data_IF_878401811395
#
_entry.id   IF_878401811395
#
_cell.length_a   1.000
_cell.length_b   1.000
_cell.length_c   1.000
_cell.angle_alpha   90.00
_cell.angle_beta   90.00
_cell.angle_gamma   90.00
#
_symmetry.space_group_name_H-M   'P 1'
#
loop_
_entity.id
_entity.type
_entity.pdbx_description
1 polymer ?
#
# COMPACT_ATOMS: atom_id res chain seq x y z
N UNK A 1 -13.12 9.99 14.81
CA UNK A 1 -12.72 9.71 13.66
C UNK A 1 -13.04 10.40 12.53
N UNK A 2 -13.77 10.35 11.63
CA UNK A 2 -13.85 10.99 10.36
C UNK A 2 -14.00 12.46 10.47
N UNK A 3 -14.39 12.70 11.51
CA UNK A 3 -14.38 14.63 11.73
C UNK A 3 -12.87 14.97 12.01
N UNK A 4 -12.40 14.50 12.75
CA UNK A 4 -10.33 14.33 13.09
C UNK A 4 -10.26 14.19 11.44
N UNK A 5 -10.42 13.20 11.35
CA UNK A 5 -9.29 13.08 9.63
C UNK A 5 -9.37 14.34 9.11
N UNK A 6 -10.68 14.60 8.73
CA UNK A 6 -11.16 16.10 8.16
C UNK A 6 -10.63 16.87 8.27
N UNK A 7 -10.88 17.27 9.76
CA UNK A 7 -9.83 18.33 10.16
C UNK A 7 -8.34 18.58 9.99
N UNK A 8 -7.64 17.43 10.02
CA UNK A 8 -6.13 16.80 10.16
C UNK A 8 -5.33 17.04 8.19
N UNK A 9 -6.51 16.99 7.44
CA UNK A 9 -6.44 16.94 6.53
C UNK A 9 -7.01 18.62 5.87
N UNK A 10 -7.37 19.14 6.28
CA UNK A 10 -7.80 20.94 5.86
C UNK A 10 -6.51 21.33 6.51
N UNK A 11 -6.03 21.01 7.52
CA UNK A 11 -4.72 21.58 8.60
C UNK A 11 -3.54 21.68 7.35
N UNK A 12 -3.42 20.64 6.82
CA UNK A 12 -2.45 20.46 6.06
C UNK A 12 -1.91 20.63 4.44
N UNK A 13 -3.50 21.48 4.24
CA UNK A 13 -3.70 22.18 2.54
C UNK A 13 -2.48 23.04 2.51
N UNK A 14 -1.80 23.11 1.60
CA UNK A 14 -0.71 23.67 1.26
C UNK A 14 0.65 23.64 2.26
N UNK A 15 0.69 22.84 2.74
CA UNK A 15 1.63 22.04 4.08
C UNK A 15 1.93 20.76 4.08
N UNK A 16 1.67 20.12 2.99
CA UNK A 16 2.08 18.66 2.74
C UNK A 16 3.36 18.82 2.71
N UNK A 17 4.39 17.46 3.00
CA UNK A 17 5.41 17.50 2.90
C UNK A 17 6.30 16.86 1.87
N UNK A 18 5.06 17.09 1.02
CA UNK A 18 5.85 16.46 -0.81
C UNK A 18 5.59 18.10 -1.62
N UNK A 19 6.54 17.35 -2.75
CA UNK A 19 6.83 18.16 -4.53
C UNK A 19 5.34 17.76 -4.97
N UNK A 20 4.75 18.71 -5.25
CA UNK A 20 3.22 18.30 -6.36
C UNK A 20 4.08 18.24 -7.44
N UNK A 21 4.90 19.11 -8.20
CA UNK A 21 5.29 18.59 -9.67
C UNK A 21 6.28 17.29 -9.58
N UNK A 22 7.23 17.31 -8.65
CA UNK A 22 7.84 15.86 -8.36
C UNK A 22 6.96 14.59 -8.57
N UNK A 23 5.72 14.45 -7.71
CA UNK A 23 4.45 13.62 -7.79
C UNK A 23 3.98 13.87 -9.30
N UNK A 24 3.71 14.52 -9.99
CA UNK A 24 3.01 14.26 -11.02
C UNK A 24 4.05 13.69 -12.03
N UNK A 25 5.20 13.90 -11.98
CA UNK A 25 6.22 13.47 -12.65
C UNK A 25 6.39 12.11 -12.51
N UNK A 26 6.53 11.70 -11.28
CA UNK A 26 6.58 10.39 -10.89
C UNK A 26 5.08 9.52 -11.66
N UNK A 27 4.40 9.98 -11.59
CA UNK A 27 2.99 9.18 -12.29
C UNK A 27 3.35 9.16 -13.97
N UNK A 28 3.45 10.41 -14.22
CA UNK A 28 3.84 10.23 -15.92
C UNK A 28 5.47 9.17 -16.38
N UNK A 29 6.44 9.39 -15.62
CA UNK A 29 7.02 8.21 -15.84
C UNK A 29 6.62 6.75 -15.73
N UNK A 30 5.55 6.90 -14.35
CA UNK A 30 5.26 5.03 -14.29
C UNK A 30 4.38 4.74 -15.80
N UNK A 31 3.46 5.59 -15.94
CA UNK A 31 2.68 5.13 -16.77
C UNK A 31 3.32 4.84 -18.58
N UNK A 32 4.46 5.40 -18.55
CA UNK A 32 5.20 5.65 -19.67
C UNK A 32 6.05 4.28 -19.66
N UNK A 33 6.03 3.72 -18.93
CA UNK A 33 6.59 1.74 -18.93
C UNK A 33 6.20 0.96 -19.55
N UNK A 34 6.49 -0.22 -20.30
CA UNK A 34 5.97 -0.73 -21.24
C UNK A 34 5.19 -1.73 -20.39
N UNK A 35 5.32 -2.22 -19.15
CA UNK A 35 4.02 -2.85 -18.43
C UNK A 35 3.34 -1.45 -17.26
N UNK A 36 2.39 -0.56 -17.18
CA UNK A 36 2.46 0.49 -16.48
C UNK A 36 2.28 -0.24 -14.95
N UNK A 37 2.42 0.05 -13.87
CA UNK A 37 2.25 -0.53 -12.32
C UNK A 37 0.42 -0.04 -12.35
N UNK A 38 -0.19 -1.11 -11.71
CA UNK A 38 -1.19 -0.71 -11.25
C UNK A 38 -2.09 -0.09 -10.00
N UNK A 39 -0.49 0.12 -9.56
CA UNK A 39 -0.45 1.14 -7.87
C UNK A 39 0.52 1.56 -7.87
N UNK A 40 0.79 2.88 -7.75
CA UNK A 40 1.79 3.71 -7.55
C UNK A 40 1.85 4.64 -5.84
N UNK A 41 2.39 4.43 -4.92
CA UNK A 41 2.77 5.30 -3.55
C UNK A 41 3.25 6.24 -3.90
N UNK A 42 2.95 7.33 -3.45
CA UNK A 42 3.67 8.85 -3.96
C UNK A 42 4.21 8.90 -2.02
N UNK A 43 5.12 9.67 -2.35
CA UNK A 43 5.97 10.05 -0.88
C UNK A 43 6.34 9.01 0.50
N UNK A 44 7.47 9.14 0.93
CA UNK A 44 7.89 7.96 1.70
C UNK A 44 6.76 7.65 2.95
N UNK A 45 6.45 8.84 3.48
CA UNK A 45 5.45 8.33 5.01
C UNK A 45 4.38 7.24 4.43
N UNK A 46 3.54 6.97 3.40
CA UNK A 46 2.87 6.87 2.82
C UNK A 46 3.39 5.28 2.10
N UNK A 47 4.58 5.53 1.53
CA UNK A 47 5.56 4.17 0.89
C UNK A 47 5.77 3.22 2.36
N UNK A 48 6.15 4.03 3.07
CA UNK A 48 6.57 3.29 4.60
C UNK A 48 5.33 2.56 4.90
N UNK A 49 4.73 3.03 5.49
CA UNK A 49 2.99 2.35 5.75
C UNK A 49 2.59 1.30 5.29
N UNK A 50 2.36 1.50 3.70
CA UNK A 50 2.09 0.74 2.64
C UNK A 50 2.59 -0.61 2.81
N UNK A 51 4.50 -0.24 2.30
CA UNK A 51 4.80 -1.66 2.77
C UNK A 51 4.53 -2.23 4.55
N UNK A 52 4.72 -1.49 5.01
CA UNK A 52 4.87 -2.18 6.31
C UNK A 52 3.47 -3.03 6.79
N UNK A 53 2.15 -2.31 5.90
CA UNK A 53 0.85 -2.83 6.26
C UNK A 53 0.90 -4.39 5.15
N UNK A 54 1.39 -4.24 4.16
CA UNK A 54 1.46 -5.29 3.48
C UNK A 54 2.03 -6.15 4.03
N UNK A 55 3.76 -6.33 4.38
CA UNK A 55 4.50 -7.22 5.15
C UNK A 55 3.83 -7.70 6.33
N UNK A 56 2.74 -6.85 7.41
CA UNK A 56 2.18 -7.30 8.19
C UNK A 56 1.38 -8.55 7.70
N UNK A 57 0.70 -8.19 6.57
CA UNK A 57 -0.74 -9.09 6.39
C UNK A 57 -0.51 -10.58 5.79
N UNK A 58 1.19 -10.29 5.31
CA UNK A 58 1.75 -11.12 4.52
C UNK A 58 2.37 -12.16 5.71
N UNK A 59 3.03 -11.72 6.77
CA UNK A 59 3.60 -12.72 7.97
C UNK A 59 2.70 -13.13 8.83
N UNK A 60 1.30 -12.66 8.49
CA UNK A 60 -0.05 -13.60 9.35
C UNK A 60 -0.21 -14.54 8.52
N UNK A 61 -0.43 -14.57 7.55
CA UNK A 61 -1.02 -15.42 5.95
C UNK A 61 0.06 -16.57 6.10
N UNK A 62 1.48 -16.59 6.22
CA UNK A 62 2.73 -17.48 6.08
C UNK A 62 2.54 -18.06 7.87
N UNK A 63 2.21 -17.55 9.13
CA UNK A 63 1.98 -17.87 10.10
C UNK A 63 1.11 -19.13 10.13
N UNK A 64 -0.28 -18.98 9.25
CA UNK A 64 -1.12 -20.26 9.48
C UNK A 64 -1.04 -21.07 7.75
N UNK A 65 0.51 -21.42 7.38
CA UNK A 65 0.66 -21.91 6.22
C UNK A 65 0.13 -23.50 6.23
N UNK A 66 1.01 -23.80 7.18
CA UNK A 66 0.42 -25.19 7.66
C UNK A 66 -0.87 -25.34 7.81
N UNK A 67 -2.07 -24.69 8.46
CA UNK A 67 -3.12 -24.91 8.84
C UNK A 67 -4.13 -24.49 7.19
N UNK A 68 -3.29 -23.59 6.40
CA UNK A 68 -4.39 -23.22 5.18
C UNK A 68 -4.08 -24.46 4.19
N UNK A 69 -2.66 -25.10 4.37
CA UNK A 69 -2.41 -25.87 3.43
C UNK A 69 -3.15 -27.35 3.77
N UNK A 70 -2.82 -27.71 4.96
CA UNK A 70 -4.07 -28.57 5.53
C UNK A 70 -5.75 -28.80 5.71
N UNK A 71 -6.19 -27.94 4.83
CA UNK A 71 -7.31 -27.92 4.53
C UNK A 71 -7.71 -28.35 3.50
N UNK A 72 -6.86 -29.11 2.63
CA UNK A 72 -7.03 -29.45 1.39
C UNK A 72 -7.34 -31.18 2.05
N UNK A 73 -8.36 -31.36 1.05
CA UNK A 73 -8.69 -33.12 1.58
C UNK A 73 -7.74 -34.06 1.25
N UNK A 74 -7.87 -34.86 2.19
CA UNK A 74 -6.82 -36.04 2.25
C UNK A 74 -6.25 -36.63 1.12
N UNK A 75 -5.51 -36.91 0.84
CA UNK A 75 -4.77 -38.08 -0.17
C UNK A 75 -6.01 -38.47 -0.30
N UNK A 76 -6.57 -39.28 -1.29
CA UNK A 76 -7.49 -40.34 -1.63
C UNK A 76 -7.37 -41.58 -0.34
N UNK A 77 -8.41 -41.68 0.11
CA UNK A 77 -8.79 -43.40 0.79
C UNK A 77 -8.70 -44.16 -0.36
#
# INVERSE_FOLDING_TARGET
MVDEVRAATIGRDGAQPGDPRRGVRAVIDAMAQDAPPRRLVLGNEGFDAAVSTLEASLAEIRDLESRSRGADFPPEQ
#
